data_IF_341306409256
#
_entry.id   IF_341306409256
#
_cell.length_a   1.000
_cell.length_b   1.000
_cell.length_c   1.000
_cell.angle_alpha   90.00
_cell.angle_beta   90.00
_cell.angle_gamma   90.00
#
_symmetry.space_group_name_H-M   'P 1'
#
loop_
_entity.id
_entity.type
_entity.pdbx_description
1 polymer ?
#
# COMPACT_ATOMS: atom_id res chain seq x y z
N UNK A 1 13.77 -25.48 47.88
CA UNK A 1 13.25 -24.86 46.78
C UNK A 1 12.51 -23.43 47.05
N UNK A 2 13.40 -22.20 46.09
CA UNK A 2 12.87 -20.79 46.06
C UNK A 2 12.36 -20.93 44.59
N UNK A 3 10.83 -21.14 44.96
CA UNK A 3 9.52 -20.56 44.00
C UNK A 3 10.17 -19.14 43.30
N UNK A 4 10.19 -19.00 42.49
CA UNK A 4 10.53 -17.66 41.58
C UNK A 4 9.44 -17.23 41.39
N UNK A 5 9.17 -16.28 42.53
CA UNK A 5 7.83 -15.79 42.43
C UNK A 5 7.27 -15.01 40.76
N UNK A 6 6.24 -15.21 40.38
CA UNK A 6 5.91 -14.87 38.55
C UNK A 6 5.64 -13.39 39.01
N UNK A 7 6.63 -12.78 37.70
CA UNK A 7 6.15 -11.11 38.15
C UNK A 7 4.56 -10.36 37.99
N UNK A 8 3.74 -9.67 38.58
CA UNK A 8 2.89 -9.53 38.58
C UNK A 8 2.08 -9.19 36.77
N UNK A 9 0.86 -9.21 36.41
CA UNK A 9 0.75 -8.78 34.85
C UNK A 9 0.92 -7.32 34.60
N UNK A 10 0.54 -6.55 35.67
CA UNK A 10 0.89 -5.36 35.13
C UNK A 10 2.77 -4.82 35.24
N UNK A 11 3.55 -5.46 35.93
CA UNK A 11 4.88 -5.46 35.45
C UNK A 11 5.76 -5.95 34.29
N UNK A 12 4.95 -7.14 33.63
CA UNK A 12 4.77 -7.85 32.19
C UNK A 12 4.57 -6.78 31.40
N UNK A 13 3.36 -6.35 31.56
CA UNK A 13 2.97 -5.17 30.49
C UNK A 13 3.85 -4.05 30.41
N UNK A 14 4.15 -2.85 31.41
CA UNK A 14 4.97 -2.70 31.65
C UNK A 14 6.45 -2.63 30.77
N UNK A 15 7.23 -3.90 31.03
CA UNK A 15 8.05 -4.27 30.15
C UNK A 15 7.98 -4.36 28.75
N UNK A 16 7.01 -5.05 28.47
CA UNK A 16 6.19 -4.86 26.53
C UNK A 16 6.34 -3.25 26.26
N UNK A 17 5.65 -2.98 26.43
CA UNK A 17 5.86 -0.89 26.61
C UNK A 17 7.49 -0.53 26.44
N UNK A 18 7.76 -0.68 27.39
CA UNK A 18 9.33 0.17 27.28
C UNK A 18 10.06 -0.75 26.65
N UNK A 19 9.73 -2.14 26.36
CA UNK A 19 10.81 -2.46 25.06
C UNK A 19 9.92 -2.33 23.49
N UNK A 20 8.89 -2.09 23.17
CA UNK A 20 8.49 -1.63 22.51
C UNK A 20 8.80 -0.06 22.06
N UNK A 21 8.72 0.91 22.97
CA UNK A 21 8.98 2.34 22.92
C UNK A 21 11.02 2.14 22.11
N UNK A 22 11.31 1.32 23.03
CA UNK A 22 12.89 1.20 22.77
C UNK A 22 13.15 1.14 21.68
N UNK A 23 12.55 -0.11 20.98
CA UNK A 23 13.04 -0.50 19.97
C UNK A 23 12.40 0.13 18.64
N UNK A 24 11.66 1.01 18.89
CA UNK A 24 10.71 2.04 17.90
C UNK A 24 11.73 2.49 17.77
N UNK A 25 12.24 3.45 18.99
CA UNK A 25 13.10 4.72 18.88
C UNK A 25 14.61 4.68 18.57
N UNK A 26 15.41 3.09 18.52
CA UNK A 26 16.17 2.36 17.85
C UNK A 26 15.90 2.31 16.43
N UNK A 27 15.18 2.35 16.11
CA UNK A 27 14.68 1.96 14.24
C UNK A 27 14.87 3.19 13.41
N UNK A 28 14.04 4.12 14.63
CA UNK A 28 13.99 5.45 13.98
C UNK A 28 15.34 5.98 14.00
N UNK A 29 16.44 5.93 14.72
CA UNK A 29 17.06 6.24 14.72
C UNK A 29 18.48 5.70 14.23
N UNK A 30 18.24 4.68 13.77
CA UNK A 30 19.26 3.63 12.78
C UNK A 30 18.59 4.67 11.14
N UNK A 31 17.17 4.29 11.06
CA UNK A 31 16.91 4.68 9.99
C UNK A 31 17.54 6.51 9.20
N UNK A 32 17.40 7.56 11.03
CA UNK A 32 17.48 8.50 10.23
C UNK A 32 19.28 8.60 10.00
N UNK A 33 19.88 7.90 10.43
CA UNK A 33 21.80 7.58 10.37
C UNK A 33 21.94 6.83 9.09
N UNK A 34 21.06 6.21 8.50
CA UNK A 34 21.63 5.87 7.33
C UNK A 34 21.23 6.43 5.99
N UNK A 35 19.68 7.41 6.09
CA UNK A 35 19.80 8.36 5.43
C UNK A 35 20.66 9.20 5.41
N UNK A 36 21.23 9.82 6.68
CA UNK A 36 21.77 10.82 6.77
C UNK A 36 23.64 10.58 5.83
N UNK A 37 24.01 9.12 6.17
CA UNK A 37 25.69 8.94 6.13
C UNK A 37 25.72 8.56 4.17
N UNK A 38 24.26 7.88 3.92
CA UNK A 38 24.20 6.86 2.26
C UNK A 38 23.53 8.40 1.62
N UNK A 39 24.13 9.19 1.45
CA UNK A 39 23.18 10.18 -0.32
C UNK A 39 22.76 8.86 -0.77
N UNK A 40 21.76 8.76 -1.52
CA UNK A 40 21.72 7.85 -2.68
C UNK A 40 21.97 8.09 -4.04
N UNK A 41 23.20 7.77 -4.32
CA UNK A 41 23.68 7.80 -5.76
C UNK A 41 22.43 6.96 -7.05
N UNK A 42 21.30 7.19 -6.89
CA UNK A 42 20.77 7.03 -8.61
C UNK A 42 21.49 7.10 -9.62
N UNK A 43 21.15 6.44 -10.44
CA UNK A 43 21.63 6.63 -11.98
C UNK A 43 20.47 7.95 -12.19
N UNK A 44 21.13 8.80 -12.64
CA UNK A 44 20.38 10.32 -13.49
C UNK A 44 19.08 9.85 -14.62
N UNK A 45 17.89 8.60 -13.61
CA UNK A 45 17.35 8.45 -14.42
C UNK A 45 16.17 10.13 -14.68
N UNK A 46 15.49 9.96 -15.86
CA UNK A 46 14.81 11.00 -16.54
C UNK A 46 13.36 10.52 -15.81
N UNK A 47 13.12 11.08 -14.60
CA UNK A 47 11.60 10.75 -14.35
C UNK A 47 10.65 11.33 -14.95
N UNK A 48 11.07 12.91 -15.61
CA UNK A 48 10.00 13.28 -16.21
C UNK A 48 9.38 12.74 -17.36
N UNK A 49 10.81 11.99 -17.84
CA UNK A 49 10.21 11.19 -19.68
C UNK A 49 9.48 10.55 -18.98
N UNK A 50 9.55 9.19 -18.35
CA UNK A 50 8.37 8.91 -17.81
C UNK A 50 7.12 9.11 -17.32
N UNK A 51 6.98 10.01 -16.41
CA UNK A 51 6.06 10.64 -16.21
C UNK A 51 5.38 11.05 -17.32
N UNK A 52 5.55 11.69 -18.65
CA UNK A 52 5.19 12.45 -19.44
C UNK A 52 4.16 10.55 -20.43
N UNK A 53 5.57 10.14 -20.44
CA UNK A 53 5.11 8.65 -21.17
C UNK A 53 3.87 7.93 -20.67
N UNK A 54 3.46 7.87 -19.10
CA UNK A 54 3.09 7.60 -18.39
C UNK A 54 1.28 8.44 -18.57
N UNK A 55 1.78 9.80 -18.62
CA UNK A 55 0.16 10.58 -18.70
C UNK A 55 0.17 10.25 -20.13
N UNK A 56 0.71 10.29 -21.30
CA UNK A 56 0.09 10.07 -22.50
C UNK A 56 -0.43 8.74 -22.65
N UNK A 57 0.07 7.83 -21.71
CA UNK A 57 -0.17 6.29 -22.32
C UNK A 57 -1.77 6.41 -21.17
N UNK A 58 -1.80 6.69 -20.10
CA UNK A 58 -3.09 7.61 -19.43
C UNK A 58 -4.44 7.81 -20.03
N UNK A 59 -4.27 9.30 -20.43
CA UNK A 59 -4.73 9.50 -21.73
C UNK A 59 -5.51 9.09 -22.87
N UNK A 60 -4.50 8.24 -22.96
CA UNK A 60 -4.66 7.44 -24.57
C UNK A 60 -5.63 6.29 -24.52
N UNK A 61 -5.25 5.79 -23.45
CA UNK A 61 -6.22 4.72 -22.95
C UNK A 61 -7.68 5.12 -22.22
N UNK A 62 -7.80 6.11 -21.25
CA UNK A 62 -9.18 7.25 -21.49
C UNK A 62 -9.81 7.61 -22.77
N UNK A 63 -9.10 7.94 -23.52
CA UNK A 63 -10.13 8.09 -24.79
C UNK A 63 -10.63 7.15 -25.77
N UNK A 64 -9.94 6.11 -25.45
CA UNK A 64 -9.93 4.70 -26.77
C UNK A 64 -10.74 3.56 -25.72
N UNK A 65 -10.37 3.16 -24.20
CA UNK A 65 -10.61 2.54 -23.81
C UNK A 65 -12.01 2.45 -23.29
N UNK A 66 -12.38 3.73 -22.10
CA UNK A 66 -13.15 4.39 -21.45
C UNK A 66 -14.83 3.94 -21.79
N UNK A 67 -14.97 4.62 -23.07
CA UNK A 67 -15.99 4.78 -23.76
C UNK A 67 -16.54 3.54 -23.46
N UNK A 68 -16.10 2.35 -24.89
CA UNK A 68 -16.49 1.09 -24.59
C UNK A 68 -16.16 -0.16 -23.59
N UNK A 69 -15.30 0.24 -22.25
CA UNK A 69 -15.43 -0.31 -21.14
C UNK A 69 -17.22 0.29 -20.44
N UNK A 70 -17.06 1.82 -20.29
CA UNK A 70 -18.63 1.73 -19.88
C UNK A 70 -19.46 1.01 -20.72
N UNK A 71 -19.60 1.22 -21.97
CA UNK A 71 -21.15 0.53 -22.55
C UNK A 71 -21.03 -0.88 -22.92
N UNK A 72 -20.03 -1.35 -22.79
CA UNK A 72 -19.78 -2.66 -22.31
C UNK A 72 -20.52 -3.44 -20.89
N UNK A 73 -20.41 -2.40 -19.74
CA UNK A 73 -20.48 -2.70 -18.61
C UNK A 73 -21.88 -3.50 -18.33
N UNK A 74 -21.46 -4.90 -17.86
CA UNK A 74 -22.96 -5.94 -17.47
C UNK A 74 -22.89 -6.59 -18.99
N UNK A 75 -22.32 -6.71 -20.02
CA UNK A 75 -22.46 -7.08 -21.27
C UNK A 75 -21.41 -8.30 -21.58
N UNK A 76 -20.45 -8.41 -20.02
CA UNK A 76 -19.14 -9.53 -20.78
C UNK A 76 -19.81 -10.86 -20.25
N UNK A 77 -19.30 -12.19 -21.19
CA UNK A 77 -20.19 -13.24 -20.83
C UNK A 77 -19.86 -13.58 -19.23
N UNK A 78 -20.16 -14.58 -19.34
CA UNK A 78 -19.86 -15.03 -17.60
C UNK A 78 -18.93 -15.32 -17.01
N UNK A 79 -18.49 -16.05 -18.20
CA UNK A 79 -16.81 -16.52 -17.51
C UNK A 79 -15.42 -15.64 -17.58
N UNK A 80 -15.78 -14.45 -18.30
CA UNK A 80 -14.79 -13.53 -18.41
C UNK A 80 -15.20 -12.02 -16.94
N UNK A 81 -16.55 -12.37 -16.68
CA UNK A 81 -16.67 -11.45 -15.43
C UNK A 81 -16.28 -11.86 -14.33
N UNK A 82 -16.45 -13.65 -14.12
CA UNK A 82 -16.01 -14.54 -12.90
C UNK A 82 -14.41 -14.26 -13.07
N UNK A 83 -13.67 -14.04 -14.14
CA UNK A 83 -12.50 -13.94 -14.32
C UNK A 83 -12.40 -12.36 -13.58
N UNK A 84 -12.51 -11.71 -14.15
CA UNK A 84 -12.41 -10.43 -13.93
C UNK A 84 -12.56 -10.33 -12.08
N UNK A 85 -13.58 -10.80 -11.80
CA UNK A 85 -14.33 -10.84 -10.32
C UNK A 85 -12.45 -11.42 -9.76
N UNK A 86 -12.82 -12.69 -9.82
CA UNK A 86 -11.32 -13.04 -9.19
C UNK A 86 -10.05 -12.55 -9.06
N UNK A 87 -9.27 -11.52 -10.63
CA UNK A 87 -8.41 -10.72 -10.17
C UNK A 87 -8.74 -9.65 -9.31
N UNK A 88 -10.00 -8.88 -9.27
CA UNK A 88 -10.30 -8.50 -8.47
C UNK A 88 -9.99 -8.08 -7.28
N UNK A 89 -10.50 -9.12 -6.45
CA UNK A 89 -10.08 -10.13 -5.15
C UNK A 89 -8.52 -9.89 -4.91
N UNK A 90 -7.66 -9.65 -5.69
CA UNK A 90 -6.23 -9.11 -5.70
C UNK A 90 -6.12 -8.18 -5.50
N UNK A 91 -6.71 -7.80 -6.25
CA UNK A 91 -6.44 -5.95 -6.36
C UNK A 91 -6.97 -5.21 -4.58
N UNK A 92 -7.50 -5.88 -4.12
CA UNK A 92 -7.44 -5.48 -2.26
C UNK A 92 -6.09 -5.19 -1.81
N UNK A 93 -6.19 -3.88 -1.18
CA UNK A 93 -5.10 -3.59 -0.35
C UNK A 93 -5.02 -3.88 0.79
N UNK A 94 -6.29 -4.23 1.06
CA UNK A 94 -6.08 -5.13 2.74
C UNK A 94 -5.40 -6.56 2.72
N UNK A 95 -5.38 -7.02 2.01
CA UNK A 95 -4.95 -8.14 1.72
C UNK A 95 -2.90 -8.30 2.01
N UNK A 96 -2.28 -7.28 1.14
CA UNK A 96 -1.27 -6.70 1.21
C UNK A 96 -0.76 -5.64 2.95
N UNK A 97 -2.09 -4.90 3.10
CA UNK A 97 -1.63 -3.58 4.52
C UNK A 97 -1.81 -4.91 5.78
N UNK A 98 -3.09 -5.67 5.56
CA UNK A 98 -2.96 -5.94 7.13
C UNK A 98 -1.70 -6.93 7.71
N UNK A 99 -1.32 -7.87 6.83
CA UNK A 99 -0.11 -8.61 7.20
C UNK A 99 1.16 -8.01 7.62
N UNK A 100 0.96 -7.33 6.74
CA UNK A 100 2.68 -6.27 6.51
C UNK A 100 2.31 -5.52 8.04
N UNK A 101 1.49 -4.77 8.69
CA UNK A 101 1.39 -3.80 9.82
C UNK A 101 1.54 -5.07 10.76
N UNK A 102 0.85 -6.49 10.81
CA UNK A 102 1.03 -7.36 12.02
C UNK A 102 2.59 -8.13 11.95
N UNK A 103 2.91 -8.23 10.41
CA UNK A 103 4.59 -8.23 11.03
C UNK A 103 5.43 -7.19 12.02
N UNK A 104 5.26 -6.20 11.11
CA UNK A 104 5.86 -4.74 11.82
C UNK A 104 5.50 -4.74 13.57
N UNK A 105 4.69 -5.14 13.70
CA UNK A 105 3.83 -5.08 15.41
C UNK A 105 4.42 -6.05 15.99
N UNK A 106 4.86 -7.55 15.12
CA UNK A 106 5.46 -8.57 15.31
C UNK A 106 6.83 -8.48 15.99
N UNK A 107 7.56 -8.20 15.07
CA UNK A 107 8.80 -7.36 14.45
C UNK A 107 9.09 -6.13 15.69
N UNK A 108 8.42 -5.44 16.18
CA UNK A 108 8.07 -4.22 17.33
C UNK A 108 8.15 -4.59 18.58
N UNK A 109 7.77 -5.65 18.99
CA UNK A 109 7.67 -6.27 20.29
C UNK A 109 8.33 -7.99 20.80
N UNK A 110 9.61 -8.26 19.26
CA UNK A 110 10.38 -9.52 19.53
C UNK A 110 11.21 -8.93 20.62
N UNK A 111 12.01 -9.31 21.16
CA UNK A 111 12.81 -9.30 21.73
C UNK A 111 14.73 -9.68 20.68
N UNK A 112 14.79 -9.18 20.20
CA UNK A 112 16.05 -8.86 19.09
C UNK A 112 17.19 -9.49 19.77
N UNK A 113 17.58 -8.88 20.95
CA UNK A 113 18.66 -9.44 21.84
C UNK A 113 18.89 -11.37 21.81
N UNK A 114 17.61 -11.67 22.70
CA UNK A 114 17.97 -12.89 22.34
C UNK A 114 17.68 -13.79 21.51
N UNK A 115 17.44 -13.39 20.06
CA UNK A 115 17.44 -14.33 18.63
C UNK A 115 19.20 -14.81 18.67
N UNK A 116 19.00 -16.04 17.67
CA UNK A 116 20.25 -16.37 17.11
C UNK A 116 20.41 -15.78 16.66
N UNK A 117 21.60 -15.68 15.51
CA UNK A 117 22.05 -14.99 14.60
C UNK A 117 21.13 -15.92 13.58
N UNK A 118 20.24 -16.88 12.91
CA UNK A 118 19.78 -17.36 11.83
C UNK A 118 18.10 -16.52 12.22
N UNK A 119 17.67 -16.50 13.13
CA UNK A 119 16.71 -15.89 13.28
C UNK A 119 16.48 -14.85 13.39
N UNK A 120 17.52 -14.33 13.75
CA UNK A 120 17.97 -12.67 13.87
C UNK A 120 17.56 -12.38 12.36
N UNK A 121 18.66 -12.70 10.88
CA UNK A 121 18.49 -12.91 9.86
C UNK A 121 16.76 -12.46 9.07
N UNK A 122 16.22 -14.05 9.60
CA UNK A 122 14.85 -14.39 8.73
C UNK A 122 14.16 -12.92 9.33
N UNK A 123 14.22 -12.51 10.73
CA UNK A 123 12.81 -11.79 11.18
C UNK A 123 13.12 -10.29 10.48
N UNK A 124 14.61 -9.89 10.49
CA UNK A 124 14.92 -8.46 9.99
C UNK A 124 14.77 -8.46 8.34
N UNK A 125 14.94 -9.93 7.78
CA UNK A 125 13.99 -9.92 6.17
C UNK A 125 12.90 -10.05 5.90
N UNK A 126 11.79 -10.18 6.97
CA UNK A 126 10.67 -10.40 6.71
C UNK A 126 9.89 -8.45 7.32
N UNK A 127 10.63 -8.33 7.83
CA UNK A 127 10.42 -6.91 8.49
C UNK A 127 10.90 -5.57 7.37
N UNK A 128 11.84 -5.88 6.95
CA UNK A 128 12.24 -5.13 5.25
C UNK A 128 10.85 -4.99 4.46
N UNK A 129 10.91 -6.60 4.22
CA UNK A 129 9.50 -7.00 3.95
C UNK A 129 8.32 -6.11 3.78
N UNK A 130 7.85 -6.72 4.45
CA UNK A 130 6.69 -5.87 5.53
C UNK A 130 6.64 -4.70 5.19
N UNK A 131 7.92 -3.44 5.76
CA UNK A 131 7.78 -2.30 5.78
C UNK A 131 7.93 -1.64 4.29
N UNK A 132 8.83 -2.25 2.82
CA UNK A 132 8.45 -2.40 1.47
C UNK A 132 6.97 -2.07 1.56
N UNK A 133 6.60 -3.77 1.63
CA UNK A 133 5.33 -3.23 1.48
C UNK A 133 3.82 -2.43 1.77
N UNK A 134 4.10 -2.64 3.29
CA UNK A 134 3.35 -1.28 3.86
C UNK A 134 3.24 -0.42 3.37
N UNK A 135 4.66 0.59 3.40
CA UNK A 135 4.51 1.42 2.18
C UNK A 135 4.68 1.92 1.07
N UNK A 136 4.96 0.85 0.46
CA UNK A 136 4.77 1.00 -0.85
C UNK A 136 2.70 0.77 -1.49
N UNK A 137 2.45 -0.25 -1.04
CA UNK A 137 0.94 -0.14 -1.12
C UNK A 137 -0.03 0.91 -0.12
N UNK A 138 0.70 1.25 0.84
CA UNK A 138 0.42 2.45 2.06
C UNK A 138 -0.10 3.78 1.13
N UNK A 139 1.14 3.90 1.07
CA UNK A 139 1.63 5.65 0.00
C UNK A 139 1.12 5.74 -1.28
N UNK A 140 0.96 5.09 -2.09
CA UNK A 140 0.36 5.11 -3.10
C UNK A 140 -1.42 4.83 -3.00
N UNK A 141 -1.72 4.23 -1.99
CA UNK A 141 -3.12 4.22 -1.82
C UNK A 141 -3.90 5.27 -1.77
N UNK A 142 -2.78 6.13 -0.44
CA UNK A 142 -3.44 7.29 -0.09
C UNK A 142 -3.14 8.29 -1.20
N UNK A 143 -2.30 8.26 -1.99
CA UNK A 143 -2.35 9.52 -3.23
C UNK A 143 -2.85 9.23 -4.25
N UNK A 144 -3.82 7.92 -4.16
CA UNK A 144 -4.76 7.71 -5.05
C UNK A 144 -5.78 8.33 -4.58
N UNK A 145 -6.23 8.13 -3.06
CA UNK A 145 -7.40 8.79 -2.44
C UNK A 145 -7.10 10.32 -2.19
N UNK A 146 -5.90 10.86 -2.44
CA UNK A 146 -6.04 12.18 -2.44
C UNK A 146 -6.61 12.98 -3.56
N UNK A 147 -6.01 12.01 -4.70
CA UNK A 147 -5.83 12.00 -6.27
C UNK A 147 -7.21 12.14 -6.66
N UNK A 148 -8.10 11.31 -6.16
CA UNK A 148 -9.81 10.68 -5.87
C UNK A 148 -10.60 12.10 -5.68
N UNK A 149 -10.20 12.60 -4.63
CA UNK A 149 -10.89 13.69 -4.13
C UNK A 149 -10.34 15.22 -4.79
N UNK A 150 -9.41 15.01 -5.48
CA UNK A 150 -9.01 16.23 -6.19
C UNK A 150 -9.59 16.47 -7.62
N UNK A 151 -9.98 14.87 -8.14
CA UNK A 151 -10.14 15.05 -10.06
C UNK A 151 -11.73 14.76 -9.54
N UNK A 152 -12.15 14.40 -8.59
CA UNK A 152 -13.86 14.29 -8.32
C UNK A 152 -14.48 13.81 -10.14
N UNK A 153 -14.18 12.47 -10.61
CA UNK A 153 -14.86 11.89 -11.12
C UNK A 153 -16.17 10.81 -11.26
N UNK A 154 -16.67 11.02 -11.89
CA UNK A 154 -18.14 10.06 -11.55
C UNK A 154 -17.85 8.36 -12.27
N UNK A 155 -18.08 7.80 -10.69
CA UNK A 155 -18.07 5.95 -11.40
C UNK A 155 -19.10 5.96 -12.49
N UNK A 156 -18.45 4.99 -13.13
CA UNK A 156 -19.20 4.39 -14.69
C UNK A 156 -20.97 4.06 -14.16
N UNK A 157 -21.35 3.78 -13.47
CA UNK A 157 -22.56 3.71 -12.96
C UNK A 157 -24.00 4.58 -13.02
N UNK A 158 -22.66 6.34 -12.79
CA UNK A 158 -23.60 7.26 -13.00
C UNK A 158 -22.88 8.36 -14.35
N UNK A 159 -22.78 7.50 -15.17
CA UNK A 159 -22.42 8.27 -16.60
C UNK A 159 -23.66 8.27 -17.21
N UNK A 160 -24.95 7.89 -17.04
CA UNK A 160 -26.18 8.16 -17.66
C UNK A 160 -26.94 9.84 -16.93
N UNK A 161 -26.35 10.05 -15.41
CA UNK A 161 -27.11 11.32 -14.54
C UNK A 161 -25.87 11.97 -15.05
N UNK A 162 -24.54 12.44 -14.96
CA UNK A 162 -23.45 13.24 -15.30
C UNK A 162 -22.90 13.45 -16.37
N UNK A 163 -22.73 12.29 -17.22
CA UNK A 163 -22.13 12.62 -18.17
C UNK A 163 -20.55 11.84 -18.16
N UNK A 164 -19.91 11.05 -19.15
CA UNK A 164 -18.69 10.45 -19.24
C UNK A 164 -17.93 11.38 -18.99
N UNK A 165 -17.81 12.48 -19.20
CA UNK A 165 -16.28 13.14 -18.72
C UNK A 165 -16.45 14.41 -17.46
N UNK A 166 -18.20 14.22 -17.01
CA UNK A 166 -18.05 15.24 -15.54
C UNK A 166 -17.49 15.43 -14.55
N UNK A 167 -16.85 15.66 -14.30
CA UNK A 167 -15.60 16.08 -13.44
C UNK A 167 -15.76 16.95 -12.05
N UNK A 168 -16.01 16.49 -10.93
CA UNK A 168 -16.39 16.95 -10.11
C UNK A 168 -15.35 17.22 -8.57
N UNK A 169 -14.29 17.90 -8.60
CA UNK A 169 -13.39 18.18 -8.03
C UNK A 169 -13.54 19.04 -6.75
N UNK A 170 -13.35 18.14 -5.67
CA UNK A 170 -13.59 18.30 -4.09
C UNK A 170 -15.44 17.91 -3.38
N UNK A 171 -15.68 17.14 -4.51
CA UNK A 171 -17.11 17.23 -4.17
C UNK A 171 -17.06 16.19 -2.85
N UNK A 172 -15.72 15.20 -2.52
CA UNK A 172 -16.12 14.46 -1.45
C UNK A 172 -16.55 13.27 -1.02
N UNK A 173 -17.40 12.90 -2.37
CA UNK A 173 -18.40 11.67 -2.20
C UNK A 173 -17.81 10.77 -2.89
N UNK A 174 -18.10 9.51 -2.63
CA UNK A 174 -17.94 8.02 -3.04
C UNK A 174 -18.44 8.28 -4.61
N UNK A 175 -19.31 8.30 -5.11
CA UNK A 175 -19.71 8.41 -6.16
C UNK A 175 -19.05 9.40 -7.39
N UNK A 176 -18.02 10.17 -6.34
CA UNK A 176 -16.71 10.98 -7.78
C UNK A 176 -15.72 10.20 -7.31
N UNK A 177 -15.22 9.10 -6.82
CA UNK A 177 -14.27 8.48 -6.56
C UNK A 177 -13.80 7.22 -7.85
N UNK A 178 -14.13 7.84 -8.94
CA UNK A 178 -14.00 6.57 -10.21
C UNK A 178 -12.69 6.40 -10.81
N UNK A 179 -12.36 7.64 -10.47
CA UNK A 179 -10.33 7.84 -11.18
C UNK A 179 -9.25 8.75 -10.26
N UNK A 180 -8.25 7.83 -9.92
CA UNK A 180 -7.55 6.65 -10.78
C UNK A 180 -8.26 5.94 -9.65
N UNK A 181 -8.17 4.15 -10.45
CA UNK A 181 -8.42 3.06 -9.42
C UNK A 181 -7.67 2.41 -8.52
N UNK A 182 -8.26 2.09 -7.56
CA UNK A 182 -7.15 1.81 -6.35
C UNK A 182 -7.24 0.35 -6.41
N UNK A 183 -7.58 -0.29 -7.09
CA UNK A 183 -7.02 -1.86 -7.52
C UNK A 183 -6.36 -2.07 -8.18
N UNK A 184 -5.72 -1.27 -9.43
CA UNK A 184 -4.88 -1.13 -10.04
C UNK A 184 -3.77 -0.47 -9.62
N UNK A 185 -3.91 0.34 -8.40
CA UNK A 185 -3.04 0.80 -8.18
C UNK A 185 -2.16 -0.10 -7.43
N UNK A 186 -2.92 -0.90 -6.26
CA UNK A 186 -2.36 -1.78 -5.44
C UNK A 186 -1.66 -3.26 -6.32
N UNK A 187 -2.18 -3.14 -7.71
CA UNK A 187 -1.35 -4.72 -8.26
C UNK A 187 -0.23 -3.90 -8.48
N UNK A 188 -0.41 -2.25 -9.55
CA UNK A 188 1.14 -2.14 -9.51
C UNK A 188 1.90 -2.21 -8.76
N UNK A 189 1.73 -1.39 -7.36
CA UNK A 189 1.95 -2.05 -6.34
C UNK A 189 3.20 -3.07 -5.51
N UNK A 190 2.03 -4.02 -6.26
CA UNK A 190 2.71 -5.67 -5.71
C UNK A 190 3.88 -6.06 -6.35
N UNK A 191 3.56 -5.79 -7.93
CA UNK A 191 4.14 -5.74 -9.15
C UNK A 191 5.47 -5.50 -9.11
N UNK A 192 6.02 -3.52 -8.47
CA UNK A 192 6.73 -3.26 -8.66
C UNK A 192 7.55 -3.77 -7.30
N UNK A 193 7.17 -4.55 -6.00
CA UNK A 193 7.89 -4.84 -5.18
C UNK A 193 8.55 -6.60 -5.58
N UNK A 194 7.82 -7.14 -6.76
CA UNK A 194 8.02 -8.87 -7.04
C UNK A 194 9.53 -8.19 -8.22
N UNK A 195 9.96 -7.22 -8.77
CA UNK A 195 10.68 -7.07 -9.83
C UNK A 195 11.69 -7.10 -8.94
#
# INVERSE_FOLDING_TARGET
MLVKSRPPVSSSLLGIGRRSLGNFRDTLQLARRRLAVRPARYPNISWWAWGLVWVFLTAAAFVRLDTPAGVAHGQWSPDVARLAEFFTQFGLGGWYLIPSALLLVAANLTDWRSLSRRALMLVYSWTCLAFLVLSAVGLSGLTVNVLKYAIGRARPLYFQDFGVLALHPFAFDARFAGFPSGHATTMGAVFGILL
#
